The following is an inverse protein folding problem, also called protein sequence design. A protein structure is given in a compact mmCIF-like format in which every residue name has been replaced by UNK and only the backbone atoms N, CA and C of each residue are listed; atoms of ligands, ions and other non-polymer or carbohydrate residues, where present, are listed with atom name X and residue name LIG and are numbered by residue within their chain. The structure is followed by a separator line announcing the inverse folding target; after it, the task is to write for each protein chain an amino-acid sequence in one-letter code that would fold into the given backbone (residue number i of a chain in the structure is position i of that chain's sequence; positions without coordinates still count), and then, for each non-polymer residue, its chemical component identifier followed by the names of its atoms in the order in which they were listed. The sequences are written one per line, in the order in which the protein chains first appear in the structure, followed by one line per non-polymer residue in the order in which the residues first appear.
data_IF_466910556352
#
_entry.id   IF_466910556352
#
_cell.length_a   1.000
_cell.length_b   1.000
_cell.length_c   1.000
_cell.angle_alpha   90.00
_cell.angle_beta   90.00
_cell.angle_gamma   90.00
#
_symmetry.space_group_name_H-M   'P 1'
#
loop_
_entity.id
_entity.type
_entity.pdbx_description
1 polymer ?
#
# COMPACT_ATOMS: atom_id res chain seq x y z
N UNK A 1 -20.06 -3.33 -3.49
CA UNK A 1 -20.66 -2.05 -3.48
C UNK A 1 -19.28 -1.13 -2.21
N UNK A 2 -19.13 -0.10 -3.07
CA UNK A 2 -18.21 0.79 -1.84
C UNK A 2 -18.74 1.68 -1.99
N UNK A 3 -19.14 2.33 -0.42
CA UNK A 3 -19.90 3.29 0.29
C UNK A 3 -18.67 4.48 0.55
N UNK A 4 -18.47 5.73 0.32
CA UNK A 4 -18.07 6.91 0.43
C UNK A 4 -18.11 7.21 2.05
N UNK A 5 -18.58 6.50 2.99
CA UNK A 5 -18.86 6.61 4.05
C UNK A 5 -18.14 5.75 4.92
N UNK A 6 -18.17 4.48 4.42
CA UNK A 6 -17.67 3.56 4.68
C UNK A 6 -15.99 3.21 4.62
N UNK A 7 -15.23 2.96 5.47
CA UNK A 7 -13.50 2.82 5.48
C UNK A 7 -13.47 1.30 5.43
N UNK A 8 -12.15 0.74 4.72
CA UNK A 8 -12.13 -0.72 5.00
C UNK A 8 -10.92 -0.56 6.17
N UNK A 9 -10.83 -1.59 6.28
CA UNK A 9 -10.06 -1.81 7.36
C UNK A 9 -8.79 -3.18 7.36
N UNK A 10 -7.65 -3.03 7.79
CA UNK A 10 -6.89 -3.76 7.55
C UNK A 10 -5.56 -4.27 8.68
N UNK A 11 -5.83 -4.95 9.32
CA UNK A 11 -4.40 -5.16 10.28
C UNK A 11 -3.26 -5.70 9.61
N UNK A 12 -1.85 -5.35 10.10
CA UNK A 12 -0.80 -6.00 9.49
C UNK A 12 0.62 -5.76 10.91
N UNK A 13 1.32 -6.56 10.42
CA UNK A 13 2.71 -6.31 11.41
C UNK A 13 3.74 -5.49 11.17
N UNK A 14 3.96 -5.47 12.20
CA UNK A 14 4.87 -4.71 12.26
C UNK A 14 6.18 -4.78 13.40
N UNK A 15 7.26 -4.84 12.91
CA UNK A 15 8.75 -5.01 14.24
C UNK A 15 8.92 -3.76 15.03
N UNK A 16 8.57 -2.52 14.49
CA UNK A 16 8.83 -1.04 15.33
C UNK A 16 8.21 -0.17 14.76
N UNK A 17 6.90 0.33 16.00
CA UNK A 17 6.35 1.53 15.80
C UNK A 17 6.77 2.65 14.87
N UNK A 18 7.81 2.86 15.23
CA UNK A 18 8.80 4.35 14.96
C UNK A 18 8.66 4.33 13.65
N UNK A 19 9.07 3.18 13.18
CA UNK A 19 9.86 2.77 11.80
C UNK A 19 8.63 3.00 10.58
N UNK A 20 7.31 1.94 11.40
CA UNK A 20 6.10 2.12 10.50
C UNK A 20 5.61 3.38 10.35
N UNK A 21 5.35 4.41 11.34
CA UNK A 21 5.54 5.88 11.56
C UNK A 21 6.03 6.17 9.90
N UNK A 22 7.34 6.10 10.33
CA UNK A 22 8.20 7.06 9.40
C UNK A 22 8.00 6.90 7.93
N UNK A 23 8.01 5.21 7.38
CA UNK A 23 7.44 4.88 6.43
C UNK A 23 6.38 5.22 5.54
N UNK A 24 5.21 4.70 6.26
CA UNK A 24 3.30 5.63 6.28
C UNK A 24 3.74 7.08 6.29
N UNK A 25 3.76 7.81 7.27
CA UNK A 25 3.54 9.26 7.86
C UNK A 25 4.14 10.26 6.71
N UNK A 26 5.94 9.91 7.19
CA UNK A 26 6.89 10.50 6.59
C UNK A 26 7.19 10.60 4.94
N UNK A 27 7.53 9.37 4.57
CA UNK A 27 7.15 8.67 3.25
C UNK A 27 5.97 8.59 2.75
N UNK A 28 5.55 7.64 3.05
CA UNK A 28 4.04 7.38 1.59
C UNK A 28 2.87 8.51 1.88
N UNK A 29 3.45 9.39 2.86
CA UNK A 29 2.69 10.98 2.98
C UNK A 29 0.88 10.34 3.56
N UNK A 30 0.82 8.94 4.15
CA UNK A 30 -0.56 9.01 4.78
C UNK A 30 -0.63 9.24 5.69
N UNK A 31 -1.58 9.88 6.80
CA UNK A 31 -2.07 10.45 8.04
C UNK A 31 -1.90 9.40 9.56
N UNK A 32 -1.43 9.67 10.54
CA UNK A 32 -1.70 9.26 11.40
C UNK A 32 -2.73 9.24 12.62
N UNK A 33 -3.34 8.55 12.80
CA UNK A 33 -4.75 8.61 13.32
C UNK A 33 -4.66 8.67 14.92
N UNK A 34 -4.56 7.24 15.75
CA UNK A 34 -4.13 6.94 16.86
C UNK A 34 -2.72 5.85 17.18
N UNK A 35 -2.00 6.27 17.85
CA UNK A 35 -1.02 5.22 18.58
C UNK A 35 -1.11 5.29 20.27
N UNK A 36 -0.57 3.71 20.20
CA UNK A 36 -0.75 2.83 21.62
C UNK A 36 0.05 2.25 21.38
N UNK A 37 0.45 1.44 22.64
CA UNK A 37 1.63 0.76 22.66
C UNK A 37 2.00 -0.14 22.18
N UNK A 38 1.47 -0.62 21.73
CA UNK A 38 1.17 -2.31 20.98
C UNK A 38 0.65 -1.94 19.14
N UNK A 39 0.28 -0.79 18.86
CA UNK A 39 -0.31 -0.52 17.84
C UNK A 39 -0.29 0.80 17.47
N UNK A 40 -0.18 1.15 15.99
CA UNK A 40 -0.35 2.04 15.50
C UNK A 40 -1.54 2.24 14.42
N UNK A 41 -2.74 3.54 14.25
CA UNK A 41 -4.07 3.30 13.07
C UNK A 41 -3.09 4.40 12.17
N UNK A 42 -3.65 4.25 11.18
CA UNK A 42 -3.74 4.92 9.78
C UNK A 42 -4.44 5.35 9.00
N UNK A 43 -4.41 6.32 8.69
CA UNK A 43 -5.49 6.76 7.09
C UNK A 43 -4.40 6.31 6.09
N UNK A 44 -5.01 5.63 5.33
CA UNK A 44 -4.14 5.27 4.28
C UNK A 44 -5.03 5.09 2.98
N UNK A 45 -4.61 6.80 2.23
CA UNK A 45 -6.06 7.06 0.84
C UNK A 45 -7.11 6.59 1.34
N UNK A 46 -7.66 7.18 2.62
CA UNK A 46 -8.97 7.35 2.87
C UNK A 46 -9.33 5.61 3.83
N UNK A 47 -8.71 5.00 3.55
CA UNK A 47 -9.18 3.87 4.78
C UNK A 47 -8.16 3.52 5.88
N UNK A 48 -8.71 2.77 6.52
CA UNK A 48 -7.99 2.61 7.49
C UNK A 48 -6.92 1.30 7.83
N UNK A 49 -5.18 1.76 8.02
CA UNK A 49 -4.48 0.14 8.00
C UNK A 49 -3.72 0.59 9.94
N UNK A 50 -3.76 -0.62 10.12
CA UNK A 50 -3.53 -0.82 11.68
C UNK A 50 -2.38 -2.14 11.54
N UNK A 51 -0.91 -0.86 12.27
CA UNK A 51 0.07 -1.58 12.01
C UNK A 51 0.34 -2.26 13.51
N UNK A 52 0.17 -3.47 14.19
CA UNK A 52 0.65 -3.85 15.02
C UNK A 52 1.71 -4.12 15.63
N UNK A 53 2.08 -4.36 16.35
CA UNK A 53 4.05 -4.39 17.38
C UNK A 53 3.67 -6.07 17.33
N UNK A 54 4.24 -6.84 16.42
CA UNK A 54 4.52 -8.02 16.31
C UNK A 54 5.80 -8.54 15.67
N UNK A 55 6.59 -8.46 16.18
CA UNK A 55 8.55 -8.47 15.84
C UNK A 55 8.19 -9.97 15.52
N UNK A 56 7.92 -11.15 15.76
CA UNK A 56 7.86 -12.48 16.02
C UNK A 56 6.40 -13.45 14.73
N UNK A 57 5.87 -12.13 14.18
CA UNK A 57 5.17 -12.53 13.01
C UNK A 57 5.72 -11.68 11.40
N UNK A 58 6.33 -11.28 10.98
CA UNK A 58 7.15 -10.65 10.14
C UNK A 58 7.70 -11.69 9.47
N UNK A 59 7.42 -11.62 8.24
CA UNK A 59 7.45 -12.81 7.05
C UNK A 59 9.01 -12.39 6.57
N UNK A 60 10.16 -12.96 6.75
CA UNK A 60 11.41 -12.58 6.14
C UNK A 60 11.59 -12.84 5.00
N UNK A 61 10.86 -13.41 4.47
CA UNK A 61 11.50 -13.81 2.96
C UNK A 61 9.78 -13.55 2.14
N UNK A 62 9.62 -12.34 2.01
CA UNK A 62 8.56 -11.79 1.07
C UNK A 62 8.30 -12.10 0.03
N UNK A 63 6.98 -12.95 -0.75
CA UNK A 63 6.71 -12.85 -1.92
C UNK A 63 5.49 -12.34 -2.54
N UNK A 64 5.43 -11.95 -3.47
CA UNK A 64 4.09 -11.36 -4.32
C UNK A 64 2.92 -12.03 -3.74
N UNK A 65 2.68 -13.06 -3.46
CA UNK A 65 1.89 -14.11 -3.21
C UNK A 65 2.23 -14.78 -2.05
N UNK A 66 1.12 -15.11 -1.00
CA UNK A 66 -0.57 -14.85 -1.25
C UNK A 66 -1.03 -13.77 -0.96
N UNK A 67 0.19 -12.58 -0.08
CA UNK A 67 -0.53 -11.49 0.59
C UNK A 67 0.30 -10.39 0.19
N UNK A 68 -0.35 -9.30 -0.48
CA UNK A 68 -0.56 -8.05 -0.64
C UNK A 68 -1.90 -7.34 -0.24
N UNK A 69 -1.81 -5.89 -0.02
CA UNK A 69 -2.13 -5.26 -0.26
C UNK A 69 -2.27 -3.89 -0.89
N UNK A 70 -3.19 -2.38 -0.90
CA UNK A 70 -3.18 -1.02 -1.46
C UNK A 70 -4.10 -0.65 -2.36
N UNK A 71 -3.83 0.72 -3.21
CA UNK A 71 -4.95 0.88 -3.72
C UNK A 71 -5.20 0.91 -5.22
N UNK A 72 -6.34 0.46 -5.64
CA UNK A 72 -6.85 0.10 -7.39
C UNK A 72 -7.48 2.01 -7.37
N UNK A 73 -6.15 2.88 -8.21
CA UNK A 73 -6.83 3.91 -8.17
C UNK A 73 -7.59 4.16 -9.71
N UNK A 74 -9.03 4.68 -9.96
CA UNK A 74 -9.65 5.19 -10.93
C UNK A 74 -9.45 5.75 -11.97
N UNK A 75 -8.71 7.05 -11.30
CA UNK A 75 -7.85 8.09 -12.05
C UNK A 75 -6.45 7.92 -12.71
N UNK A 76 -6.05 7.30 -13.57
CA UNK A 76 -4.42 7.58 -13.77
C UNK A 76 -3.81 8.49 -13.05
N UNK A 77 -3.87 9.85 -12.99
CA UNK A 77 -3.17 10.86 -12.45
C UNK A 77 -3.17 10.83 -11.37
N UNK A 78 -3.60 9.70 -10.36
CA UNK A 78 -4.07 9.75 -8.68
C UNK A 78 -2.77 8.71 -8.75
N UNK A 79 -2.95 8.07 -9.54
CA UNK A 79 -1.80 6.82 -9.56
C UNK A 79 -0.41 7.43 -10.18
N UNK A 80 -0.19 7.95 -11.11
CA UNK A 80 0.95 8.73 -10.56
C UNK A 80 1.77 9.65 -10.19
N UNK A 81 0.85 10.47 -9.40
CA UNK A 81 1.11 11.19 -8.30
C UNK A 81 1.72 10.14 -7.66
N UNK A 82 1.39 9.19 -6.94
CA UNK A 82 1.70 8.15 -6.15
C UNK A 82 2.84 7.74 -6.10
N UNK A 83 3.26 7.41 -7.56
CA UNK A 83 4.30 7.26 -8.12
C UNK A 83 5.51 8.24 -7.69
N UNK A 84 5.49 9.28 -8.58
CA UNK A 84 6.25 10.26 -8.12
C UNK A 84 6.32 10.66 -7.16
N UNK A 85 5.54 10.49 -6.25
CA UNK A 85 6.06 10.83 -4.44
C UNK A 85 6.86 9.77 -4.16
N UNK A 86 6.73 8.88 -4.66
CA UNK A 86 7.95 7.26 -4.46
C UNK A 86 8.85 7.30 -4.56
N UNK A 87 9.60 8.23 -6.09
CA UNK A 87 10.81 8.36 -6.81
C UNK A 87 11.38 9.42 -6.04
N UNK A 88 10.53 10.58 -5.79
CA UNK A 88 11.05 11.75 -4.93
C UNK A 88 11.47 11.34 -3.32
N UNK A 89 10.77 10.52 -2.84
CA UNK A 89 11.26 10.11 -1.33
C UNK A 89 12.41 8.71 -1.84
N UNK A 90 12.48 8.36 -2.61
CA UNK A 90 14.00 7.33 -2.65
C UNK A 90 12.87 6.20 -2.38
N UNK A 91 11.85 5.98 -2.03
CA UNK A 91 11.49 4.51 -1.24
C UNK A 91 11.49 3.38 -2.38
N UNK A 92 12.25 2.31 -1.95
CA UNK A 92 12.20 1.11 -2.52
C UNK A 92 10.66 0.61 -3.09
N UNK A 93 11.28 0.01 -4.01
CA UNK A 93 10.24 -0.54 -5.23
C UNK A 93 10.71 -2.14 -4.75
N UNK A 94 9.66 -3.40 -4.48
CA UNK A 94 9.66 -4.15 -4.32
C UNK A 94 9.83 -4.80 -5.81
N UNK A 95 9.18 -3.97 -6.59
CA UNK A 95 8.92 -4.36 -7.94
C UNK A 95 8.47 -2.81 -8.62
N UNK A 96 9.25 -3.17 -9.25
CA UNK A 96 9.15 -1.55 -10.22
C UNK A 96 8.21 -1.52 -11.46
N UNK A 97 7.79 -0.12 -11.43
CA UNK A 97 6.45 -0.16 -12.30
C UNK A 97 6.70 -0.27 -13.99
N UNK A 98 5.42 -1.60 -13.87
CA UNK A 98 5.39 -2.63 -15.01
C UNK A 98 3.82 -2.26 -15.49
N UNK A 99 3.24 -3.09 -16.52
CA UNK A 99 2.12 -2.89 -16.88
C UNK A 99 1.98 -4.59 -17.24
N UNK A 100 0.75 -5.15 -16.28
CA UNK A 100 0.53 -6.15 -16.04
C UNK A 100 -0.42 -6.97 -17.42
N UNK A 101 -0.75 -7.73 -17.77
CA UNK A 101 -2.03 -8.60 -18.66
C UNK A 101 -1.71 -6.88 -20.48
N UNK A 102 -0.39 -7.45 -20.70
CA UNK A 102 -0.62 -6.18 -21.86
C UNK A 102 -1.69 -6.65 -23.09
N UNK A 103 -2.42 -5.52 -23.59
CA UNK A 103 -3.23 -5.94 -24.72
C UNK A 103 -4.20 -6.82 -24.37
N UNK A 104 -4.87 -7.58 -23.36
CA UNK A 104 -6.01 -7.73 -22.57
C UNK A 104 -6.99 -6.62 -22.19
N UNK A 105 -8.65 -6.93 -21.51
CA UNK A 105 -9.23 -6.44 -21.05
C UNK A 105 -8.69 -6.05 -19.84
N UNK A 106 -8.21 -6.69 -18.85
CA UNK A 106 -7.45 -6.50 -17.66
C UNK A 106 -6.07 -6.39 -17.41
N UNK A 107 -5.54 -5.51 -18.18
CA UNK A 107 -4.41 -4.73 -18.43
C UNK A 107 -4.55 -3.56 -17.37
N UNK A 108 -3.20 -3.58 -16.64
CA UNK A 108 -2.92 -2.29 -15.43
C UNK A 108 -1.45 -2.14 -15.40
N UNK A 109 -1.53 -0.58 -14.88
CA UNK A 109 -0.12 -0.27 -14.62
C UNK A 109 0.12 -1.10 -12.63
N UNK A 110 0.84 -1.16 -12.76
CA UNK A 110 1.28 -1.67 -11.28
C UNK A 110 2.77 -1.42 -10.72
N UNK A 111 3.06 -1.29 -9.67
CA UNK A 111 4.04 -1.42 -8.99
C UNK A 111 3.88 -1.42 -7.03
N UNK A 112 4.92 -2.29 -6.66
CA UNK A 112 4.97 -2.92 -5.63
C UNK A 112 5.98 -2.08 -4.44
N UNK A 113 6.06 -1.75 -3.31
CA UNK A 113 6.70 -1.17 -2.62
C UNK A 113 6.63 -2.53 -1.16
N UNK A 114 7.78 -2.48 -0.83
CA UNK A 114 7.58 -3.20 0.93
C UNK A 114 7.71 -1.92 1.74
N UNK A 115 7.33 -2.10 2.96
CA UNK A 115 7.24 -1.87 4.27
C UNK A 115 8.11 -2.28 5.01
N UNK A 116 9.30 -1.31 6.10
CA UNK A 116 9.98 -2.33 6.81
C UNK A 116 10.19 -3.20 7.94
N UNK A 117 8.54 -3.61 7.66
CA UNK A 117 7.81 -5.38 8.10
C UNK A 117 7.81 -5.83 7.12
N UNK A 118 8.30 -6.00 6.15
CA UNK A 118 8.50 -6.77 4.79
C UNK A 118 7.02 -6.69 4.51
N UNK A 119 6.00 -6.09 4.75
CA UNK A 119 4.75 -6.09 4.08
C UNK A 119 4.45 -5.05 2.93
N UNK A 120 3.76 -6.27 1.60
CA UNK A 120 3.71 -5.63 -0.01
C UNK A 120 2.49 -5.00 -0.16
N UNK A 121 2.77 -3.42 -0.26
CA UNK A 121 1.70 -2.64 -0.80
C UNK A 121 2.00 -3.03 -2.40
N UNK A 122 0.83 -2.84 -3.34
CA UNK A 122 0.41 -2.52 -4.57
C UNK A 122 -0.34 -1.58 -4.68
N UNK A 123 0.44 -1.26 -5.88
CA UNK A 123 -0.81 0.32 -6.34
C UNK A 123 -1.10 -0.50 -8.15
N UNK A 124 -2.25 0.13 -8.17
CA UNK A 124 -2.73 0.07 -9.55
C UNK A 124 -3.44 0.52 -10.01
N UNK A 125 -3.51 0.57 -11.63
CA UNK A 125 -4.41 1.48 -12.38
C UNK A 125 -4.91 0.68 -13.67
N UNK A 126 -6.27 0.13 -13.67
CA UNK A 126 -6.94 -0.68 -14.92
C UNK A 126 -6.77 0.42 -15.93
N UNK A 127 -6.48 0.42 -16.88
CA UNK A 127 -7.31 1.34 -18.42
C UNK A 127 -8.53 0.96 -18.46
N UNK A 128 -8.78 -0.29 -18.11
CA UNK A 128 -10.45 -0.61 -18.10
C UNK A 128 -10.83 -0.72 -16.87
N UNK A 129 -11.70 0.42 -16.37
CA UNK A 129 -12.49 0.52 -15.17
C UNK A 129 -13.44 -0.52 -15.08
N UNK A 130 -13.89 -1.48 -15.75
CA UNK A 130 -14.90 -2.50 -15.57
C UNK A 130 -13.71 -3.88 -14.73
N UNK A 131 -12.92 -3.60 -15.14
CA UNK A 131 -11.48 -5.04 -14.79
C UNK A 131 -11.07 -4.32 -13.23
N UNK A 132 -11.61 -3.52 -12.28
CA UNK A 132 -11.12 -3.55 -11.04
C UNK A 132 -11.15 -4.18 -10.42
N UNK A 133 -12.12 -5.35 -10.88
CA UNK A 133 -12.63 -6.38 -9.80
C UNK A 133 -12.85 -7.67 -10.10
#
# INVERSE_FOLDING_TARGET
MRNPDNVFHLAIPCGNLDEAVEFYVTKLGCKLGRRYPDRITLNVFGDQVVCHLAPDKIDLTPEIYPRHFGITFRERKDFDQVLDLVKLKAIDFFQNPTIRFKGKPEEHFTFFLKDPSNNLIEFKHYQNPDMMY
#
